data_IF_790871069985
#
_entry.id   IF_790871069985
#
_cell.length_a   1.000
_cell.length_b   1.000
_cell.length_c   1.000
_cell.angle_alpha   90.00
_cell.angle_beta   90.00
_cell.angle_gamma   90.00
#
_symmetry.space_group_name_H-M   'P 1'
#
loop_
_entity.id
_entity.type
_entity.pdbx_description
1 polymer ?
#
# COMPACT_ATOMS: atom_id res chain seq x y z
N UNK A 1 41.54 -10.75 -3.34
CA UNK A 1 40.67 -9.61 -3.21
C UNK A 1 39.56 -9.10 -3.99
N UNK A 2 39.97 -8.97 -5.13
CA UNK A 2 39.16 -8.79 -6.18
C UNK A 2 37.66 -9.65 -6.57
N UNK A 3 38.40 -11.50 -6.55
CA UNK A 3 37.28 -11.96 -6.20
C UNK A 3 35.92 -11.98 -5.96
N UNK A 4 36.63 -11.68 -4.39
CA UNK A 4 35.39 -11.17 -3.29
C UNK A 4 34.46 -10.25 -3.51
N UNK A 5 35.02 -8.90 -4.16
CA UNK A 5 34.56 -7.61 -4.68
C UNK A 5 33.31 -8.79 -5.88
N UNK A 6 34.06 -9.13 -6.88
CA UNK A 6 32.47 -9.86 -8.04
C UNK A 6 31.92 -10.48 -7.20
N UNK A 7 32.63 -11.21 -6.21
CA UNK A 7 31.33 -12.20 -6.26
C UNK A 7 29.88 -11.56 -5.19
N UNK A 8 30.33 -10.08 -4.40
CA UNK A 8 29.41 -9.18 -4.10
C UNK A 8 29.14 -8.38 -4.63
N UNK A 9 29.52 -7.91 -5.54
CA UNK A 9 28.87 -7.16 -6.38
C UNK A 9 27.32 -7.93 -7.29
N UNK A 10 27.77 -9.15 -7.65
CA UNK A 10 26.39 -10.24 -8.00
C UNK A 10 25.72 -9.98 -7.03
N UNK A 11 26.00 -10.67 -5.93
CA UNK A 11 25.00 -10.39 -4.62
C UNK A 11 24.30 -9.56 -4.59
N UNK A 12 24.82 -8.50 -4.35
CA UNK A 12 23.82 -7.27 -4.62
C UNK A 12 22.56 -6.72 -5.19
N UNK A 13 23.67 -7.10 -6.70
CA UNK A 13 22.34 -7.29 -7.82
C UNK A 13 21.54 -7.77 -7.82
N UNK A 14 21.45 -9.01 -7.30
CA UNK A 14 20.29 -10.33 -6.99
C UNK A 14 19.50 -9.20 -6.22
N UNK A 15 20.14 -9.00 -4.78
CA UNK A 15 19.15 -8.14 -3.99
C UNK A 15 18.41 -7.57 -4.55
N UNK A 16 18.42 -5.93 -5.04
CA UNK A 16 18.89 -5.03 -5.36
C UNK A 16 17.46 -5.28 -6.22
N UNK A 17 17.69 -6.33 -7.60
CA UNK A 17 16.48 -6.44 -8.18
C UNK A 17 15.08 -7.16 -7.60
N UNK A 18 15.59 -8.42 -6.54
CA UNK A 18 14.69 -8.53 -6.10
C UNK A 18 13.83 -7.89 -5.26
N UNK A 19 14.17 -6.48 -4.73
CA UNK A 19 13.88 -5.69 -3.18
C UNK A 19 13.19 -4.91 -4.18
N UNK A 20 13.52 -4.31 -5.69
CA UNK A 20 12.43 -3.56 -6.83
C UNK A 20 11.15 -4.15 -7.22
N UNK A 21 11.48 -5.63 -7.09
CA UNK A 21 10.29 -6.36 -7.62
C UNK A 21 9.12 -5.99 -6.37
N UNK A 22 9.82 -6.43 -4.94
CA UNK A 22 8.81 -6.77 -3.83
C UNK A 22 8.07 -4.79 -3.54
N UNK A 23 9.44 -3.89 -4.12
CA UNK A 23 8.49 -2.73 -3.61
C UNK A 23 7.57 -2.33 -4.71
N UNK A 24 7.57 -2.84 -6.01
CA UNK A 24 6.30 -2.44 -7.03
C UNK A 24 4.98 -3.18 -6.30
N UNK A 25 5.43 -4.76 -5.73
CA UNK A 25 4.42 -5.08 -5.27
C UNK A 25 3.79 -4.22 -4.19
N UNK A 26 4.24 -4.01 -3.21
CA UNK A 26 4.00 -3.03 -2.18
C UNK A 26 3.22 -1.52 -2.58
N UNK A 27 3.57 -1.10 -3.41
CA UNK A 27 3.48 -0.29 -4.00
C UNK A 27 1.97 -0.15 -4.71
N UNK A 28 2.03 -1.28 -5.52
CA UNK A 28 0.36 -1.18 -6.02
C UNK A 28 -0.54 -2.06 -5.14
N UNK A 29 0.08 -2.64 -3.98
CA UNK A 29 -0.79 -3.16 -2.84
C UNK A 29 -1.63 -1.86 -2.05
N UNK A 30 -0.25 -1.04 -1.98
CA UNK A 30 -1.07 0.29 -1.10
C UNK A 30 -1.83 1.09 -2.19
N UNK A 31 -1.54 1.51 -3.29
CA UNK A 31 -2.72 2.31 -3.75
C UNK A 31 -4.05 1.41 -4.20
N UNK A 32 -4.42 0.52 -3.98
CA UNK A 32 -5.49 -0.81 -4.11
C UNK A 32 -5.85 -0.39 -2.41
N UNK A 33 -5.17 -0.48 -1.43
CA UNK A 33 -5.98 0.02 -0.18
C UNK A 33 -6.43 0.94 0.39
N UNK A 34 -5.54 1.84 -0.16
CA UNK A 34 -5.84 3.67 0.25
C UNK A 34 -6.85 3.90 -1.10
N UNK A 35 -7.51 3.31 -2.08
CA UNK A 35 -8.43 3.58 -2.91
C UNK A 35 -9.73 2.94 -1.79
N UNK A 36 -9.71 1.54 -1.21
CA UNK A 36 -10.67 0.80 -0.46
C UNK A 36 -11.16 1.51 0.49
N UNK A 37 -10.24 2.33 1.04
CA UNK A 37 -10.47 2.92 2.40
C UNK A 37 -11.03 4.43 1.95
N UNK A 38 -10.66 4.94 1.13
CA UNK A 38 -11.42 6.31 0.57
C UNK A 38 -12.99 5.96 0.26
N UNK A 39 -12.91 4.50 -0.51
CA UNK A 39 -14.69 4.76 -1.21
C UNK A 39 -15.81 4.09 0.67
N UNK A 40 -14.47 3.40 0.87
CA UNK A 40 -15.05 3.27 2.80
C UNK A 40 -15.13 4.42 3.42
N UNK A 41 -14.66 5.29 3.57
CA UNK A 41 -15.00 6.55 3.74
C UNK A 41 -16.19 7.47 3.31
N UNK A 42 -15.92 7.64 1.81
CA UNK A 42 -17.29 8.11 1.52
C UNK A 42 -18.86 7.49 1.93
N UNK A 43 -18.94 6.41 1.33
CA UNK A 43 -20.00 5.57 1.92
C UNK A 43 -20.03 5.69 3.03
N UNK A 44 -19.22 5.47 4.51
CA UNK A 44 -19.40 5.89 5.83
C UNK A 44 -20.28 7.67 6.03
N UNK A 45 -19.53 8.24 5.34
CA UNK A 45 -19.75 9.86 5.45
C UNK A 45 -21.00 10.06 4.75
N UNK A 46 -21.41 9.33 3.71
CA UNK A 46 -23.14 9.15 3.19
C UNK A 46 -23.64 8.99 4.34
N UNK A 47 -23.52 7.51 4.76
CA UNK A 47 -24.60 6.78 6.08
C UNK A 47 -24.75 7.45 6.92
N UNK A 48 -23.57 8.36 7.23
CA UNK A 48 -23.63 9.03 8.71
C UNK A 48 -24.49 10.24 8.51
N UNK A 49 -24.74 11.00 6.73
CA UNK A 49 -25.73 12.21 6.64
C UNK A 49 -26.94 11.95 6.97
N UNK A 50 -27.38 10.18 6.15
CA UNK A 50 -28.75 10.30 6.23
C UNK A 50 -29.11 9.90 7.74
N UNK A 51 -28.09 8.92 8.47
CA UNK A 51 -29.03 7.48 9.90
C UNK A 51 -27.80 8.19 10.39
N UNK A 52 -26.77 8.78 10.82
CA UNK A 52 -26.07 9.24 12.20
C UNK A 52 -26.53 10.08 12.87
N UNK A 53 -27.77 10.82 12.46
CA UNK A 53 -28.37 11.60 13.99
C UNK A 53 -28.98 10.55 14.61
N UNK A 54 -29.25 10.55 16.02
CA UNK A 54 -29.55 10.04 17.07
C UNK A 54 -31.35 10.50 16.45
N UNK A 55 -32.07 9.60 16.11
CA UNK A 55 -33.62 10.03 15.58
C UNK A 55 -34.14 11.09 16.20
N UNK A 56 -34.05 12.62 15.43
CA UNK A 56 -34.63 13.71 16.00
C UNK A 56 -35.86 13.25 15.58
N UNK A 57 -36.85 12.48 16.39
CA UNK A 57 -38.12 12.19 16.16
C UNK A 57 -39.01 13.73 16.40
N UNK A 58 -39.15 14.44 15.76
CA UNK A 58 -40.23 15.36 15.54
C UNK A 58 -39.96 15.81 14.02
#
# INVERSE_FOLDING_TARGET
MLNRIICLQAVMKIVANKTVQTLDLITSQQSKTRTAVYQNRLALDYLLAEEGGVCGKF
#
